data_IF_977822125028
#
_entry.id   IF_977822125028
#
_cell.length_a   1.000
_cell.length_b   1.000
_cell.length_c   1.000
_cell.angle_alpha   90.00
_cell.angle_beta   90.00
_cell.angle_gamma   90.00
#
_symmetry.space_group_name_H-M   'P 1'
#
loop_
_entity.id
_entity.type
_entity.pdbx_description
1 polymer ?
#
# COMPACT_ATOMS: atom_id res chain seq x y z
N UNK A 1 4.46 -33.44 -25.83
CA UNK A 1 3.99 -32.60 -27.53
C UNK A 1 2.76 -33.34 -27.14
N UNK A 2 1.60 -33.23 -27.30
CA UNK A 2 0.43 -33.49 -27.22
C UNK A 2 -0.29 -32.69 -27.88
N UNK A 3 -0.43 -33.58 -29.48
CA UNK A 3 -1.19 -32.86 -30.96
C UNK A 3 -2.60 -33.63 -30.99
N UNK A 4 -3.65 -32.83 -30.72
CA UNK A 4 -4.74 -33.29 -30.84
C UNK A 4 -5.38 -33.12 -32.40
N UNK A 5 -6.22 -34.24 -32.37
CA UNK A 5 -7.08 -34.73 -33.58
C UNK A 5 -8.11 -35.92 -32.88
N UNK A 6 -9.29 -34.85 -33.01
CA UNK A 6 -10.81 -35.70 -34.24
C UNK A 6 -11.74 -36.39 -33.52
N UNK A 7 -13.09 -36.70 -33.69
CA UNK A 7 -13.68 -36.97 -34.25
C UNK A 7 -14.38 -37.07 -32.83
N UNK A 8 -15.76 -37.57 -32.55
CA UNK A 8 -16.91 -37.25 -33.72
C UNK A 8 -18.37 -36.37 -34.00
N UNK A 9 -19.30 -36.15 -34.47
CA UNK A 9 -20.48 -35.61 -34.18
C UNK A 9 -21.06 -37.05 -33.96
N UNK A 10 -22.55 -36.41 -33.01
CA UNK A 10 -23.60 -37.80 -33.46
C UNK A 10 -24.62 -36.30 -32.82
N UNK A 11 -25.36 -35.79 -34.56
CA UNK A 11 -26.76 -35.66 -33.99
C UNK A 11 -27.52 -36.93 -33.67
N UNK A 12 -28.88 -36.80 -33.67
CA UNK A 12 -29.84 -35.91 -33.79
C UNK A 12 -31.38 -36.44 -32.60
N UNK A 13 -32.45 -35.41 -32.91
CA UNK A 13 -33.33 -35.58 -32.57
C UNK A 13 -33.91 -34.51 -31.29
N UNK A 14 -34.54 -33.73 -32.08
CA UNK A 14 -35.50 -32.17 -31.16
C UNK A 14 -36.93 -33.42 -30.62
N UNK A 15 -37.78 -32.18 -30.64
CA UNK A 15 -38.26 -31.04 -30.41
C UNK A 15 -39.12 -30.83 -29.05
N UNK A 16 -39.75 -29.53 -28.90
CA UNK A 16 -40.42 -28.71 -28.06
C UNK A 16 -39.88 -28.56 -26.67
N UNK A 17 -39.80 -26.96 -26.66
CA UNK A 17 -39.85 -26.35 -25.27
C UNK A 17 -39.23 -24.43 -25.54
N UNK A 18 -39.54 -24.20 -26.49
CA UNK A 18 -38.52 -22.85 -26.75
C UNK A 18 -39.62 -21.70 -26.48
N UNK A 19 -40.61 -21.50 -25.79
CA UNK A 19 -41.11 -20.78 -24.98
C UNK A 19 -41.41 -20.50 -23.48
N UNK A 20 -41.01 -21.46 -22.73
CA UNK A 20 -40.51 -21.15 -21.32
C UNK A 20 -39.34 -21.21 -21.07
N UNK A 21 -38.27 -21.37 -21.67
CA UNK A 21 -36.89 -21.68 -21.21
C UNK A 21 -36.89 -19.33 -21.56
N UNK A 22 -37.32 -19.01 -22.56
CA UNK A 22 -36.92 -17.55 -22.42
C UNK A 22 -37.53 -16.38 -21.50
N UNK A 23 -38.84 -16.50 -20.47
CA UNK A 23 -39.43 -16.15 -19.52
C UNK A 23 -38.53 -16.07 -18.24
N UNK A 24 -38.03 -17.56 -18.31
CA UNK A 24 -37.49 -17.58 -16.86
C UNK A 24 -35.91 -17.18 -17.25
N UNK A 25 -35.20 -16.73 -17.80
CA UNK A 25 -33.56 -16.51 -17.75
C UNK A 25 -34.30 -14.86 -17.54
N UNK A 26 -35.16 -13.96 -18.51
CA UNK A 26 -35.94 -12.82 -18.10
C UNK A 26 -35.81 -12.18 -16.00
N UNK A 27 -36.10 -13.54 -15.51
CA UNK A 27 -36.56 -13.25 -14.48
C UNK A 27 -35.17 -13.27 -13.60
N UNK A 28 -34.57 -13.72 -14.21
CA UNK A 28 -33.23 -14.48 -13.06
C UNK A 28 -32.21 -13.63 -13.14
N UNK A 29 -32.11 -12.73 -14.45
CA UNK A 29 -31.15 -11.52 -14.49
C UNK A 29 -31.72 -9.97 -14.17
N UNK A 30 -33.28 -9.69 -14.16
CA UNK A 30 -33.75 -9.12 -13.65
C UNK A 30 -33.64 -9.02 -12.38
N UNK A 31 -34.19 -9.54 -11.36
CA UNK A 31 -33.55 -9.80 -10.52
C UNK A 31 -32.17 -9.62 -10.23
N UNK A 32 -30.93 -9.90 -10.46
CA UNK A 32 -29.85 -9.61 -10.15
C UNK A 32 -29.32 -8.25 -10.29
N UNK A 33 -30.01 -7.11 -10.99
CA UNK A 33 -29.97 -5.92 -11.06
C UNK A 33 -30.36 -5.24 -9.64
N UNK A 34 -31.75 -5.48 -9.06
CA UNK A 34 -31.90 -5.10 -8.25
C UNK A 34 -31.60 -4.50 -6.42
N UNK A 35 -30.65 -5.57 -6.81
CA UNK A 35 -29.86 -5.83 -5.51
C UNK A 35 -28.17 -5.19 -6.03
N UNK A 36 -27.86 -4.90 -6.64
CA UNK A 36 -26.90 -4.21 -6.85
C UNK A 36 -26.51 -2.60 -6.76
N UNK A 37 -27.65 -1.40 -6.04
CA UNK A 37 -27.47 -0.56 -6.05
C UNK A 37 -28.17 -0.03 -4.13
N UNK A 38 -27.26 -0.92 -3.33
CA UNK A 38 -27.31 -0.54 -1.84
C UNK A 38 -25.58 -1.27 -1.36
N UNK A 39 -24.89 -0.91 -1.65
CA UNK A 39 -23.48 -0.67 -1.06
C UNK A 39 -23.26 0.69 -1.38
N UNK A 40 -24.43 1.57 -0.49
CA UNK A 40 -23.35 3.01 0.33
C UNK A 40 -22.46 2.08 0.96
N UNK A 41 -21.39 2.36 0.87
CA UNK A 41 -19.90 2.36 1.58
C UNK A 41 -19.95 3.39 2.19
N UNK A 42 -20.78 3.66 3.25
CA UNK A 42 -20.55 4.63 4.37
C UNK A 42 -18.79 4.16 5.05
N UNK A 43 -18.30 5.02 4.62
CA UNK A 43 -16.95 5.17 4.63
C UNK A 43 -16.94 6.02 6.01
N UNK A 44 -17.23 4.90 7.30
CA UNK A 44 -16.62 5.09 8.55
C UNK A 44 -15.46 5.87 8.20
N UNK A 45 -15.22 7.05 8.74
CA UNK A 45 -14.09 7.73 8.99
C UNK A 45 -12.94 6.56 9.64
N UNK A 46 -11.44 5.98 9.05
CA UNK A 46 -11.19 5.18 9.41
C UNK A 46 -10.02 6.45 10.41
N UNK A 47 -10.65 6.27 11.91
CA UNK A 47 -10.25 7.07 13.04
C UNK A 47 -9.03 5.98 13.72
N UNK A 48 -8.68 5.18 13.07
CA UNK A 48 -7.18 4.72 13.18
C UNK A 48 -6.43 4.62 12.03
N UNK A 49 -6.27 5.02 11.29
CA UNK A 49 -5.38 5.67 10.56
C UNK A 49 -3.82 4.88 11.51
N UNK A 50 -3.33 4.04 11.17
CA UNK A 50 -1.92 4.09 11.94
C UNK A 50 -1.23 4.52 10.49
N UNK A 51 -1.18 5.37 10.90
CA UNK A 51 -0.40 6.72 9.57
C UNK A 51 1.24 6.00 10.19
N UNK A 52 1.66 5.79 8.89
CA UNK A 52 2.86 4.88 8.56
C UNK A 52 3.78 5.89 8.84
N UNK A 53 4.68 6.01 9.23
CA UNK A 53 5.84 6.64 9.72
C UNK A 53 6.46 7.86 8.57
N UNK A 54 6.42 8.83 7.98
CA UNK A 54 7.34 9.32 7.54
C UNK A 54 8.66 9.66 7.49
N UNK A 55 9.38 9.03 6.30
CA UNK A 55 10.91 8.89 6.17
C UNK A 55 11.03 10.18 5.31
N UNK A 56 11.98 11.42 5.52
CA UNK A 56 12.52 11.82 4.47
C UNK A 56 13.83 11.68 4.76
N UNK A 57 14.97 11.94 3.46
CA UNK A 57 15.86 11.71 3.54
C UNK A 57 16.42 13.29 3.29
N UNK A 58 17.48 13.90 3.52
CA UNK A 58 18.38 15.80 3.15
C UNK A 58 19.70 15.14 2.76
N UNK A 59 20.52 15.71 2.40
CA UNK A 59 22.03 15.55 2.12
C UNK A 59 22.30 17.31 2.17
N UNK A 60 23.30 17.58 3.20
CA UNK A 60 23.69 18.74 3.33
C UNK A 60 25.15 18.53 3.54
N UNK A 61 25.80 20.15 3.43
CA UNK A 61 27.41 19.65 3.30
C UNK A 61 27.71 19.65 5.34
N UNK A 62 26.78 20.11 6.12
CA UNK A 62 26.65 20.26 7.67
C UNK A 62 24.98 19.31 8.22
N UNK A 63 25.63 18.00 8.41
CA UNK A 63 24.01 17.49 9.00
C UNK A 63 23.93 18.11 10.09
N UNK A 64 25.11 17.43 11.07
CA UNK A 64 24.67 17.90 12.19
C UNK A 64 24.52 19.33 12.73
N UNK A 65 24.66 19.92 12.15
CA UNK A 65 24.11 21.54 12.05
C UNK A 65 22.99 21.97 12.06
N UNK A 66 22.12 21.10 10.46
CA UNK A 66 21.02 20.94 10.10
C UNK A 66 20.39 20.31 11.80
N UNK A 67 20.76 19.27 11.98
CA UNK A 67 19.86 18.30 13.25
C UNK A 67 19.62 19.31 14.50
N UNK A 68 20.87 19.88 14.62
CA UNK A 68 21.11 21.07 16.11
C UNK A 68 19.58 21.42 16.12
N UNK A 69 19.68 22.61 14.73
CA UNK A 69 18.48 23.38 14.70
C UNK A 69 17.41 22.98 14.34
N UNK A 70 17.14 21.70 13.91
CA UNK A 70 15.79 21.15 14.04
C UNK A 70 15.05 20.99 15.25
N UNK A 71 13.48 21.13 15.06
CA UNK A 71 12.49 20.93 16.36
C UNK A 71 12.57 19.62 16.49
N UNK A 72 12.24 18.87 17.00
CA UNK A 72 12.51 17.53 17.39
C UNK A 72 12.44 16.64 19.13
N UNK A 73 12.05 16.02 18.64
CA UNK A 73 11.47 15.27 20.23
C UNK A 73 12.70 14.31 20.05
N UNK A 74 13.53 13.57 19.30
CA UNK A 74 14.70 13.58 19.93
C UNK A 74 15.84 13.17 18.39
N UNK A 75 17.13 12.43 18.69
CA UNK A 75 17.83 12.69 18.06
C UNK A 75 18.90 11.67 17.80
N UNK A 76 19.77 11.05 16.78
CA UNK A 76 21.19 9.97 16.69
C UNK A 76 21.94 10.42 15.49
N UNK A 77 23.01 11.03 16.28
CA UNK A 77 24.16 11.58 15.57
C UNK A 77 24.99 10.24 15.86
N UNK A 78 25.97 9.82 14.04
CA UNK A 78 26.66 9.11 13.79
C UNK A 78 28.01 9.41 12.91
N UNK A 79 28.76 9.89 13.40
CA UNK A 79 30.13 10.44 12.41
C UNK A 79 29.59 11.87 11.98
N UNK A 80 29.55 12.05 10.55
CA UNK A 80 29.34 12.93 10.33
C UNK A 80 27.71 13.10 9.87
N UNK A 81 27.25 12.24 10.51
CA UNK A 81 25.41 12.12 10.02
C UNK A 81 24.62 12.04 11.15
N UNK A 82 23.48 12.57 10.69
CA UNK A 82 22.04 12.25 11.93
C UNK A 82 21.13 11.81 11.57
N UNK A 83 19.60 11.43 12.24
CA UNK A 83 18.64 11.33 12.29
C UNK A 83 18.32 12.15 13.20
N UNK A 84 16.95 12.61 13.09
CA UNK A 84 16.29 13.36 14.04
C UNK A 84 14.36 12.83 13.75
N UNK A 85 13.63 12.80 15.03
CA UNK A 85 12.14 12.50 15.04
C UNK A 85 11.43 13.42 15.71
N UNK A 86 9.67 13.13 14.80
CA UNK A 86 8.84 14.14 15.67
C UNK A 86 7.95 13.16 15.84
N UNK A 87 7.13 12.56 16.86
CA UNK A 87 6.69 11.42 17.47
C UNK A 87 5.25 12.05 16.81
N UNK A 88 4.99 12.93 17.34
CA UNK A 88 3.34 13.62 17.16
C UNK A 88 2.94 13.66 15.79
N UNK A 89 3.59 13.93 14.73
CA UNK A 89 3.68 13.74 13.37
C UNK A 89 4.36 12.55 13.08
N UNK A 90 4.81 11.49 13.55
CA UNK A 90 5.28 10.55 13.13
C UNK A 90 6.32 10.91 12.06
N UNK A 91 7.32 11.22 12.37
CA UNK A 91 8.03 12.00 11.54
C UNK A 91 9.59 11.63 11.53
N UNK A 92 10.59 10.85 10.84
CA UNK A 92 12.00 10.88 10.86
C UNK A 92 12.47 11.55 9.58
N UNK A 93 13.64 12.09 9.74
CA UNK A 93 14.72 12.64 8.73
C UNK A 93 15.61 12.65 9.18
N UNK A 94 16.39 11.36 8.32
CA UNK A 94 17.93 11.12 7.98
C UNK A 94 18.68 12.53 7.01
N UNK A 95 19.51 13.39 7.78
CA UNK A 95 20.39 13.89 7.38
C UNK A 95 21.76 13.57 7.09
N UNK A 96 22.76 13.83 5.81
CA UNK A 96 23.91 13.01 5.72
C UNK A 96 24.60 13.85 4.70
N UNK A 97 25.53 13.42 4.83
CA UNK A 97 26.82 14.31 3.68
C UNK A 97 26.00 13.87 2.32
N UNK A 98 26.38 14.51 1.15
CA UNK A 98 26.47 13.91 -0.28
C UNK A 98 27.73 12.76 -0.03
N UNK A 99 27.56 11.91 -0.95
CA UNK A 99 28.77 10.43 -1.37
C UNK A 99 29.50 10.62 -0.79
N UNK A 100 29.47 10.75 1.15
CA UNK A 100 30.19 10.21 2.03
C UNK A 100 29.44 9.17 2.92
N UNK A 101 28.43 9.18 2.75
CA UNK A 101 27.53 8.28 3.86
C UNK A 101 27.27 6.40 3.30
N UNK A 102 28.49 5.52 4.06
CA UNK A 102 28.23 4.39 3.98
C UNK A 102 26.47 4.02 4.27
N UNK A 103 26.31 2.57 3.93
CA UNK A 103 25.27 2.01 3.92
C UNK A 103 25.34 1.45 5.41
N UNK A 104 26.06 1.06 6.05
CA UNK A 104 25.74 1.25 7.45
C UNK A 104 25.62 2.22 8.24
N UNK A 105 26.18 3.23 8.07
CA UNK A 105 25.39 4.61 8.19
C UNK A 105 24.71 5.02 8.30
N UNK A 106 23.82 4.91 7.08
CA UNK A 106 22.52 5.06 6.90
C UNK A 106 21.49 4.15 8.03
N UNK A 107 22.21 2.62 7.82
CA UNK A 107 20.73 1.22 8.93
C UNK A 107 20.79 2.23 10.06
N UNK A 108 22.00 2.70 10.64
CA UNK A 108 22.37 3.24 11.92
C UNK A 108 21.13 3.87 12.49
N UNK A 109 20.91 5.02 11.87
CA UNK A 109 20.37 6.37 11.72
C UNK A 109 18.93 6.16 11.36
N UNK A 110 18.41 4.92 10.58
CA UNK A 110 17.07 4.38 10.33
C UNK A 110 16.72 3.97 11.33
N UNK A 111 17.33 2.49 11.79
CA UNK A 111 16.72 2.18 13.25
C UNK A 111 16.86 2.97 14.53
N UNK A 112 17.91 3.87 14.20
CA UNK A 112 17.40 4.65 16.03
C UNK A 112 16.29 5.49 15.36
N UNK A 113 15.54 6.35 14.41
CA UNK A 113 15.00 6.82 14.42
C UNK A 113 13.18 5.92 14.19
N UNK A 114 13.49 4.67 13.60
CA UNK A 114 12.03 3.77 13.95
C UNK A 114 12.02 3.67 15.37
N UNK A 115 12.91 3.14 16.02
CA UNK A 115 12.95 3.53 17.58
C UNK A 115 12.09 4.22 18.29
N UNK A 116 12.91 5.35 18.13
CA UNK A 116 12.13 7.13 18.69
C UNK A 116 11.06 7.34 18.15
N UNK A 117 10.44 6.72 17.05
CA UNK A 117 9.02 6.87 16.62
C UNK A 117 7.99 5.57 16.97
N UNK A 118 8.82 4.71 17.95
CA UNK A 118 7.64 3.83 18.60
C UNK A 118 7.64 4.11 20.04
N UNK A 119 8.41 5.00 20.46
CA UNK A 119 8.02 5.32 21.94
C UNK A 119 7.07 6.76 22.08
#
# INVERSE_FOLDING_TARGET
MFDHTYRSLTSPSGPQSGLFLRVVMIFVVGLCWIAGVAQAQDSLPSTFENKVPQFNWVLTDNPVGMCAQARKDGTHTVADACSYWVQQERRCTLVTKPDKTSHHVLGMLFTACQKGLRV
#
